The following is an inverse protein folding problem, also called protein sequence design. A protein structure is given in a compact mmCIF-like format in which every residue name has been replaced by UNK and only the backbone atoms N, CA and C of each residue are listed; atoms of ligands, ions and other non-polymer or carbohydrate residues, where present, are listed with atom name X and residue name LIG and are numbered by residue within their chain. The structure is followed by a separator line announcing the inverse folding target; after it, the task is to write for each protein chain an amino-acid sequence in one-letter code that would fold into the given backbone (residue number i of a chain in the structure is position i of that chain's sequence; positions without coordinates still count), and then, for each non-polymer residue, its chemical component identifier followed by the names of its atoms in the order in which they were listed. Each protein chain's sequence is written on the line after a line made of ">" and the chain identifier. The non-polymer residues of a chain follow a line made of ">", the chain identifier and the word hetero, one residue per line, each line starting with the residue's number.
data_IF_557064743156
#
_entry.id   IF_557064743156
#
_cell.length_a   1.000
_cell.length_b   1.000
_cell.length_c   1.000
_cell.angle_alpha   90.00
_cell.angle_beta   90.00
_cell.angle_gamma   90.00
#
_symmetry.space_group_name_H-M   'P 1'
#
loop_
_entity.id
_entity.type
_entity.pdbx_description
1 polymer ?
#
# COMPACT_ATOMS: atom_id res chain seq x y z
N UNK A 1 10.83 -6.22 -17.26
CA UNK A 1 11.61 -5.14 -16.04
C UNK A 1 11.32 -3.96 -16.46
N UNK A 2 11.80 -2.98 -15.76
CA UNK A 2 11.76 -1.46 -15.99
C UNK A 2 13.43 -1.81 -15.72
N UNK A 3 14.00 -0.23 -16.11
CA UNK A 3 15.64 0.15 -15.53
C UNK A 3 15.93 0.41 -14.10
N UNK A 4 16.52 -0.28 -13.27
CA UNK A 4 16.00 0.15 -12.33
C UNK A 4 16.28 2.00 -11.49
N UNK A 5 17.14 2.43 -13.12
CA UNK A 5 17.37 4.23 -12.83
C UNK A 5 16.14 4.83 -12.51
N UNK A 6 14.47 4.01 -13.20
CA UNK A 6 13.32 4.84 -12.89
C UNK A 6 13.02 5.00 -11.52
N UNK A 7 13.62 4.36 -10.60
CA UNK A 7 13.06 4.35 -9.26
C UNK A 7 14.04 4.78 -8.48
N UNK A 8 14.96 5.57 -8.79
CA UNK A 8 16.39 6.15 -8.57
C UNK A 8 15.54 7.38 -8.15
N UNK A 9 16.03 8.14 -6.76
CA UNK A 9 15.95 9.51 -6.35
C UNK A 9 17.14 9.78 -5.33
N UNK A 10 17.22 11.51 -5.52
CA UNK A 10 18.20 11.71 -4.32
C UNK A 10 17.18 11.71 -3.08
N UNK A 11 17.71 10.70 -1.96
CA UNK A 11 17.58 10.10 -0.63
C UNK A 11 17.60 11.56 0.51
N UNK A 12 19.21 12.27 0.04
CA UNK A 12 18.88 13.17 0.49
C UNK A 12 18.32 14.93 0.36
N UNK A 13 17.30 14.79 -0.54
CA UNK A 13 16.51 15.70 -0.75
C UNK A 13 15.97 15.78 0.10
N UNK A 14 15.44 17.57 0.80
CA UNK A 14 14.68 18.01 1.63
C UNK A 14 13.15 17.00 1.73
N UNK A 15 12.84 16.69 2.71
CA UNK A 15 10.64 16.19 2.17
C UNK A 15 10.08 17.41 2.28
N UNK A 16 10.16 18.51 2.55
CA UNK A 16 9.58 19.61 2.51
C UNK A 16 8.06 19.27 3.25
N UNK A 17 8.60 18.55 4.53
CA UNK A 17 6.78 18.62 5.08
C UNK A 17 5.89 19.56 5.82
N UNK A 18 5.33 19.01 5.00
CA UNK A 18 3.81 20.15 5.34
C UNK A 18 3.10 19.08 6.77
N UNK A 19 2.50 20.55 7.85
CA UNK A 19 1.84 19.47 8.48
C UNK A 19 0.31 20.57 8.00
N UNK A 20 -0.55 19.86 7.68
CA UNK A 20 -1.90 21.42 7.46
C UNK A 20 -2.90 20.92 8.54
N UNK A 21 -3.00 19.61 9.35
CA UNK A 21 -3.68 19.67 10.79
C UNK A 21 -3.28 18.58 11.26
N UNK A 22 -3.23 18.88 13.04
CA UNK A 22 -2.95 17.90 14.26
C UNK A 22 -4.03 17.74 14.70
N UNK A 23 -4.38 16.55 15.43
CA UNK A 23 -5.64 16.25 16.43
C UNK A 23 -4.56 14.75 17.15
N UNK A 24 -4.85 15.58 18.40
CA UNK A 24 -5.33 14.27 19.45
C UNK A 24 -6.39 13.31 20.06
N UNK A 25 -6.31 12.20 19.57
CA UNK A 25 -7.01 11.54 19.10
C UNK A 25 -7.26 10.41 21.15
N UNK A 26 -8.74 10.10 21.13
CA UNK A 26 -9.50 9.40 22.28
C UNK A 26 -8.55 8.21 22.58
N UNK A 27 -7.57 7.87 22.34
CA UNK A 27 -6.58 6.34 22.26
C UNK A 27 -5.53 7.35 22.31
N UNK A 28 -5.03 8.28 22.62
CA UNK A 28 -3.89 8.69 22.71
C UNK A 28 -3.01 8.68 21.49
N UNK A 29 -3.37 8.47 20.68
CA UNK A 29 -2.71 8.60 19.47
C UNK A 29 -2.51 10.05 18.99
N UNK A 30 -1.56 10.08 17.99
CA UNK A 30 -1.65 11.43 17.40
C UNK A 30 -1.84 11.50 15.70
N UNK A 31 -2.96 12.01 15.22
CA UNK A 31 -3.00 12.17 13.49
C UNK A 31 -2.85 13.61 13.05
N UNK A 32 -2.16 13.06 12.02
CA UNK A 32 -1.63 14.39 11.33
C UNK A 32 -2.13 14.48 9.94
N UNK A 33 -3.03 15.24 9.41
CA UNK A 33 -2.76 15.50 7.87
C UNK A 33 -1.62 16.43 7.51
N UNK A 34 -0.65 15.33 6.71
CA UNK A 34 0.62 15.89 6.22
C UNK A 34 0.64 15.78 4.54
N UNK A 35 2.03 16.66 4.31
CA UNK A 35 1.98 16.81 3.00
C UNK A 35 3.61 16.57 2.47
N UNK A 36 4.09 15.42 1.47
CA UNK A 36 5.74 15.70 1.71
C UNK A 36 6.25 15.80 0.18
N UNK A 37 6.98 16.30 -0.10
CA UNK A 37 7.61 16.42 -1.49
C UNK A 37 7.97 14.66 -2.22
N UNK A 38 7.12 14.83 -3.45
CA UNK A 38 7.14 13.49 -4.36
C UNK A 38 8.70 13.52 -5.14
N UNK A 39 9.97 13.01 -4.84
CA UNK A 39 10.87 12.62 -6.18
C UNK A 39 10.26 12.76 -7.66
N UNK A 40 9.16 12.35 -7.78
CA UNK A 40 8.67 12.41 -9.05
C UNK A 40 8.16 13.76 -9.78
N UNK A 41 7.61 14.55 -8.76
CA UNK A 41 7.32 16.03 -9.03
C UNK A 41 5.90 15.78 -8.12
N UNK A 42 5.25 17.23 -7.91
CA UNK A 42 4.23 17.32 -6.84
C UNK A 42 4.57 17.32 -5.04
N UNK A 43 3.25 16.87 -4.50
CA UNK A 43 3.59 16.39 -2.96
C UNK A 43 2.10 15.08 -2.93
N UNK A 44 2.83 14.22 -1.64
CA UNK A 44 2.14 13.19 -1.60
C UNK A 44 1.14 13.45 -0.29
N UNK A 45 0.07 13.46 -0.29
CA UNK A 45 -0.84 13.94 1.19
C UNK A 45 -0.65 12.60 1.73
N UNK A 46 -0.64 12.43 2.56
CA UNK A 46 -1.09 11.25 3.56
C UNK A 46 -1.64 11.73 5.05
N UNK A 47 -2.22 10.66 5.69
CA UNK A 47 -2.23 10.79 7.13
C UNK A 47 -1.17 9.88 8.03
N UNK A 48 -0.47 10.72 8.98
CA UNK A 48 0.69 10.19 9.68
C UNK A 48 -0.07 9.95 11.03
N UNK A 49 -0.15 8.52 11.65
CA UNK A 49 -0.55 8.12 12.76
C UNK A 49 0.17 7.66 13.66
N UNK A 50 0.51 8.52 15.14
CA UNK A 50 1.84 7.57 15.75
C UNK A 50 0.91 7.72 16.85
N UNK A 51 1.69 6.52 18.11
CA UNK A 51 1.70 7.15 19.26
C UNK A 51 2.09 8.38 20.36
N UNK A 52 1.21 8.87 21.57
CA UNK A 52 2.00 9.56 22.38
C UNK A 52 3.27 9.44 22.83
N UNK A 53 4.00 8.48 22.58
CA UNK A 53 5.32 8.25 23.33
C UNK A 53 5.91 8.76 21.58
N UNK A 54 7.21 9.91 22.67
CA UNK A 54 7.95 10.24 21.30
C UNK A 54 8.99 9.08 20.26
N UNK A 55 8.49 7.84 20.85
CA UNK A 55 9.86 6.93 20.16
C UNK A 55 9.03 5.72 19.72
N UNK A 56 8.37 5.56 18.85
CA UNK A 56 7.85 4.76 17.97
C UNK A 56 8.47 3.57 18.14
N UNK A 57 8.02 2.40 17.87
CA UNK A 57 9.01 0.87 18.03
C UNK A 57 9.29 0.42 16.18
N UNK A 58 8.40 1.16 15.76
CA UNK A 58 8.14 0.08 14.41
C UNK A 58 7.36 1.20 13.32
N UNK A 59 7.71 1.51 12.14
CA UNK A 59 6.81 2.21 11.27
C UNK A 59 6.57 1.23 10.34
N UNK A 60 4.59 1.52 9.87
CA UNK A 60 4.10 1.13 8.71
C UNK A 60 3.75 2.14 7.63
N UNK A 61 4.14 1.34 6.39
CA UNK A 61 3.42 2.06 5.40
C UNK A 61 2.28 1.61 4.92
N UNK A 62 1.11 2.50 4.90
CA UNK A 62 -0.12 1.89 3.78
C UNK A 62 -0.45 2.54 2.59
N UNK A 63 -0.82 1.52 1.77
CA UNK A 63 -1.02 1.43 0.40
C UNK A 63 -2.41 1.14 0.23
N UNK A 64 -3.21 1.87 -0.10
CA UNK A 64 -4.61 1.70 0.01
C UNK A 64 -4.86 1.38 -1.50
N UNK A 65 -6.23 0.42 -1.65
CA UNK A 65 -6.73 -0.10 -3.37
C UNK A 65 -7.35 0.96 -4.15
N UNK A 66 -7.95 0.57 -5.01
CA UNK A 66 -8.09 1.62 -6.78
C UNK A 66 -9.09 1.93 -5.92
N UNK A 67 -10.02 1.86 -5.06
CA UNK A 67 -11.09 2.52 -4.64
C UNK A 67 -11.23 3.40 -4.02
N UNK A 68 -10.46 3.42 -2.71
CA UNK A 68 -10.06 4.26 -2.09
C UNK A 68 -9.10 4.93 -1.55
N UNK A 69 -8.04 5.64 -0.80
CA UNK A 69 -7.48 6.27 -0.32
C UNK A 69 -6.86 6.74 0.90
N UNK A 70 -6.01 7.52 1.22
CA UNK A 70 -5.48 7.45 2.56
C UNK A 70 -6.25 7.33 3.87
N UNK A 71 -7.51 7.28 4.05
CA UNK A 71 -8.33 7.15 4.78
C UNK A 71 -8.59 5.43 4.69
N UNK A 72 -8.09 4.87 4.27
CA UNK A 72 -8.58 2.88 3.92
C UNK A 72 -8.11 2.62 5.53
N UNK A 73 -6.46 2.91 5.81
CA UNK A 73 -6.35 2.29 7.08
C UNK A 73 -5.96 3.23 8.40
N UNK A 74 -6.97 4.41 8.25
CA UNK A 74 -6.67 5.32 9.35
C UNK A 74 -7.05 4.56 11.01
N UNK A 75 -8.23 3.61 11.04
CA UNK A 75 -8.39 3.35 11.70
C UNK A 75 -7.77 2.04 12.58
N UNK A 76 -7.44 0.94 11.61
CA UNK A 76 -6.65 -0.06 11.86
C UNK A 76 -5.09 0.96 12.41
N UNK A 77 -4.32 1.90 11.44
CA UNK A 77 -3.31 2.41 12.26
C UNK A 77 -3.18 3.22 13.67
N UNK A 78 -4.53 3.24 13.65
CA UNK A 78 -4.72 4.22 15.35
C UNK A 78 -4.37 3.17 16.14
N UNK A 79 -5.27 1.75 16.03
CA UNK A 79 -4.67 0.55 16.43
C UNK A 79 -3.42 0.38 16.75
N UNK A 80 -2.57 0.02 15.56
CA UNK A 80 -1.37 -0.26 15.92
C UNK A 80 -0.57 1.05 16.21
N UNK A 81 -0.69 1.99 16.46
CA UNK A 81 -0.49 3.36 17.63
C UNK A 81 -0.20 2.68 19.08
N UNK A 82 -1.16 2.36 19.77
CA UNK A 82 -1.19 1.31 20.68
C UNK A 82 -0.36 -0.08 20.53
N UNK A 83 0.09 -0.28 20.04
CA UNK A 83 1.55 -1.06 20.11
C UNK A 83 2.82 -0.49 19.75
N UNK A 84 2.91 0.76 19.31
CA UNK A 84 3.95 1.39 19.11
C UNK A 84 4.03 1.78 17.76
N UNK A 85 3.25 1.38 17.09
CA UNK A 85 3.82 1.56 15.56
C UNK A 85 3.34 3.20 15.13
N UNK A 86 4.24 3.45 14.06
CA UNK A 86 3.87 4.42 13.61
C UNK A 86 3.28 4.28 12.28
N UNK A 87 2.12 4.69 11.70
CA UNK A 87 1.89 4.54 10.24
C UNK A 87 1.85 5.73 9.39
N UNK A 88 1.86 5.48 8.20
CA UNK A 88 1.79 6.49 7.11
C UNK A 88 1.17 5.95 6.42
N UNK A 89 -0.24 6.37 6.15
CA UNK A 89 -1.46 6.41 5.44
C UNK A 89 -1.13 7.15 4.18
N UNK A 90 -0.70 7.09 2.89
CA UNK A 90 -0.42 7.84 1.55
C UNK A 90 -1.34 7.67 0.12
N UNK A 91 -1.83 9.27 0.02
CA UNK A 91 -2.74 8.68 -1.57
C UNK A 91 -1.77 8.68 -2.90
N UNK A 92 -2.34 7.39 -3.26
CA UNK A 92 -1.86 7.24 -4.49
C UNK A 92 -1.54 8.58 -5.61
N UNK A 93 -0.77 8.72 -6.84
CA UNK A 93 -0.90 9.65 -7.60
C UNK A 93 -2.45 10.63 -7.87
N UNK A 94 -3.15 9.43 -7.95
CA UNK A 94 -4.78 9.85 -8.55
C UNK A 94 -5.56 9.90 -8.29
N UNK A 95 -5.03 10.19 -6.53
CA UNK A 95 -6.13 10.67 -5.49
C UNK A 95 -5.88 11.66 -4.65
N UNK A 96 -4.70 12.29 -5.25
CA UNK A 96 -4.44 14.03 -4.73
C UNK A 96 -4.88 14.91 -4.75
N UNK A 97 -5.08 15.89 -3.97
CA UNK A 97 -5.33 17.70 -4.31
C UNK A 97 -4.89 17.92 -5.39
N UNK A 98 -5.39 18.12 -6.37
CA UNK A 98 -5.44 19.17 -6.92
C UNK A 98 -3.82 19.90 -6.97
N UNK A 99 -3.33 21.07 -6.33
CA UNK A 99 -2.59 21.58 -6.01
C UNK A 99 -1.18 20.87 -6.07
N UNK A 100 -1.30 19.46 -5.42
CA UNK A 100 -0.21 18.41 -5.19
C UNK A 100 0.10 17.57 -6.78
N UNK A 101 -0.96 17.70 -7.32
CA UNK A 101 -0.04 16.85 -8.65
C UNK A 101 0.56 17.07 -9.18
N UNK A 102 1.27 16.17 -10.00
CA UNK A 102 2.39 16.65 -10.87
C UNK A 102 1.72 15.99 -12.07
N UNK A 103 2.50 16.78 -13.13
CA UNK A 103 2.31 16.36 -14.53
C UNK A 103 1.77 14.56 -14.55
N UNK A 104 0.56 14.63 -15.37
CA UNK A 104 0.64 12.62 -15.33
C UNK A 104 1.54 12.24 -16.45
N UNK A 105 2.32 11.72 -15.86
CA UNK A 105 3.52 11.02 -16.79
C UNK A 105 2.67 9.75 -17.70
N UNK A 106 2.67 9.25 -19.06
CA UNK A 106 2.76 8.14 -19.71
C UNK A 106 2.68 7.25 -18.95
N UNK A 107 1.85 6.17 -18.90
CA UNK A 107 1.98 4.71 -17.90
C UNK A 107 3.59 4.33 -18.57
N UNK A 108 4.17 3.43 -17.57
CA UNK A 108 3.74 3.29 -16.23
C UNK A 108 4.10 4.26 -15.47
N UNK A 109 3.89 5.66 -15.53
CA UNK A 109 4.90 6.73 -15.21
C UNK A 109 4.24 7.01 -13.78
N UNK A 110 3.15 6.87 -13.40
CA UNK A 110 2.17 7.23 -12.33
C UNK A 110 2.34 6.42 -10.95
N UNK A 111 2.83 4.73 -11.84
CA UNK A 111 2.94 3.66 -10.66
C UNK A 111 3.99 3.58 -10.46
N UNK A 112 5.21 4.33 -11.18
CA UNK A 112 6.53 4.04 -10.61
C UNK A 112 6.41 5.21 -9.67
N UNK A 113 5.97 6.49 -10.01
CA UNK A 113 5.87 7.42 -8.82
C UNK A 113 5.24 6.91 -7.45
N UNK A 114 4.11 5.88 -7.79
CA UNK A 114 3.86 5.32 -6.45
C UNK A 114 5.01 4.63 -5.86
N UNK A 115 5.82 3.87 -6.36
CA UNK A 115 6.55 2.75 -5.72
C UNK A 115 7.62 4.52 -5.03
N UNK A 116 8.02 5.33 -5.90
CA UNK A 116 9.05 6.03 -5.39
C UNK A 116 8.72 7.05 -4.32
N UNK A 117 7.09 7.41 -4.29
CA UNK A 117 6.65 8.18 -3.45
C UNK A 117 6.39 7.36 -2.11
N UNK A 118 6.24 6.09 -1.72
CA UNK A 118 6.32 4.83 -0.70
C UNK A 118 7.75 5.05 -0.71
N UNK A 119 8.71 4.85 -0.94
CA UNK A 119 9.87 4.92 -0.46
C UNK A 119 10.22 6.33 0.04
N UNK A 120 9.85 7.57 -0.41
CA UNK A 120 10.03 8.68 0.27
C UNK A 120 9.12 8.77 1.29
N UNK A 121 8.14 7.86 1.55
CA UNK A 121 7.23 8.04 2.97
C UNK A 121 8.14 7.39 3.95
N UNK A 122 9.20 6.47 3.03
CA UNK A 122 10.34 4.96 3.75
C UNK A 122 11.00 6.09 4.73
N UNK A 123 11.92 7.53 3.94
CA UNK A 123 12.40 8.25 4.08
C UNK A 123 11.83 9.39 5.07
N UNK A 124 10.58 9.50 5.33
CA UNK A 124 10.13 10.63 6.37
C UNK A 124 9.91 9.40 7.64
N UNK A 125 9.40 8.63 7.80
CA UNK A 125 9.36 7.49 8.61
C UNK A 125 10.83 7.06 9.76
N UNK A 126 12.31 7.02 8.76
CA UNK A 126 13.25 7.16 9.25
C UNK A 126 13.65 8.08 10.05
N UNK A 127 14.06 9.18 8.94
CA UNK A 127 14.41 10.65 9.36
C UNK A 127 13.48 11.61 10.91
N UNK A 128 12.24 11.33 11.08
CA UNK A 128 11.41 11.75 11.68
C UNK A 128 11.37 11.01 12.62
N UNK A 129 11.20 9.57 13.14
CA UNK A 129 11.20 8.92 14.05
C UNK A 129 12.08 8.10 14.74
N UNK A 130 13.77 8.19 13.72
CA UNK A 130 14.73 7.86 14.04
C UNK A 130 14.94 6.18 13.84
N UNK A 131 13.82 5.66 12.87
CA UNK A 131 13.19 4.10 12.66
C UNK A 131 14.37 3.12 11.75
N UNK A 132 14.59 1.84 11.84
CA UNK A 132 15.70 1.45 11.23
C UNK A 132 15.12 0.44 10.10
N UNK A 133 15.32 0.11 9.05
CA UNK A 133 15.16 -1.06 8.55
C UNK A 133 14.49 -1.87 9.01
N UNK A 134 15.18 -2.53 10.38
CA UNK A 134 14.70 -4.03 10.78
C UNK A 134 13.18 -3.43 11.58
N UNK A 135 12.84 -2.41 11.55
CA UNK A 135 11.34 -2.34 12.42
C UNK A 135 10.67 -1.59 10.96
N UNK A 136 10.24 -1.79 10.07
CA UNK A 136 9.67 -1.37 8.72
C UNK A 136 8.97 -2.32 8.39
N UNK A 137 7.97 -1.94 8.29
CA UNK A 137 6.67 -2.73 7.28
C UNK A 137 5.94 -1.79 6.49
N UNK A 138 4.86 -2.71 5.30
CA UNK A 138 4.49 -2.82 4.17
C UNK A 138 3.20 -3.31 4.29
N UNK A 139 2.16 -2.47 4.48
CA UNK A 139 0.90 -3.16 3.96
C UNK A 139 0.09 -2.33 2.52
N UNK A 140 -0.18 -3.52 1.61
CA UNK A 140 -0.82 -3.05 0.39
C UNK A 140 -2.26 -3.65 0.18
N UNK A 141 -3.08 -2.75 -0.44
CA UNK A 141 -4.34 -3.48 -0.26
C UNK A 141 -4.56 -3.52 -2.24
N UNK A 142 -4.97 -4.54 -3.15
CA UNK A 142 -5.27 -4.27 -4.28
C UNK A 142 -4.10 -4.13 -5.09
N UNK A 143 -4.53 -2.27 -5.88
CA UNK A 143 -3.23 -1.32 -6.04
C UNK A 143 -2.17 -1.25 -5.51
N UNK A 144 -2.06 -1.04 -4.04
CA UNK A 144 -1.16 -0.94 -3.46
C UNK A 144 -0.39 -2.04 -3.31
N UNK A 145 -1.23 -3.67 -2.95
CA UNK A 145 -0.48 -4.67 -3.04
C UNK A 145 0.30 -5.50 -4.44
N UNK A 146 -0.75 -4.69 -5.46
CA UNK A 146 -0.06 -4.92 -7.16
C UNK A 146 1.40 -3.55 -6.95
N UNK A 147 1.69 -3.10 -7.14
CA UNK A 147 2.67 -2.32 -7.24
C UNK A 147 3.52 -2.09 -5.64
N UNK A 148 2.94 -2.97 -4.64
CA UNK A 148 3.97 -3.34 -3.36
C UNK A 148 4.50 -4.19 -3.58
N UNK A 149 4.16 -5.70 -4.66
CA UNK A 149 5.53 -6.58 -4.96
C UNK A 149 6.12 -5.91 -5.77
N UNK A 150 6.40 -5.10 -6.84
CA UNK A 150 7.44 -4.15 -7.37
C UNK A 150 8.22 -3.93 -6.28
N UNK A 151 7.77 -2.75 -5.43
CA UNK A 151 8.28 -2.11 -4.18
C UNK A 151 8.94 -3.19 -3.37
N UNK A 152 8.15 -4.35 -2.92
CA UNK A 152 9.43 -5.39 -2.27
C UNK A 152 10.12 -5.79 -3.17
N UNK A 153 10.83 -6.25 -3.88
CA UNK A 153 11.90 -6.21 -4.85
C UNK A 153 13.05 -5.47 -4.88
N UNK A 154 12.54 -4.00 -5.09
CA UNK A 154 13.20 -3.13 -4.61
C UNK A 154 13.93 -2.14 -3.90
N UNK A 155 12.74 -2.25 -2.64
CA UNK A 155 12.55 -1.45 -1.52
C UNK A 155 13.76 -2.30 -0.23
N UNK A 156 14.75 -2.34 -0.10
CA UNK A 156 15.95 -2.87 1.15
C UNK A 156 15.58 -2.76 2.16
N UNK A 157 15.01 -1.33 2.75
CA UNK A 157 14.93 -1.03 4.30
C UNK A 157 13.47 -1.46 4.64
N UNK A 158 12.74 -2.23 4.14
CA UNK A 158 11.44 -2.84 4.78
C UNK A 158 11.47 -4.28 5.18
N UNK A 159 11.21 -4.30 6.23
CA UNK A 159 11.41 -6.01 6.61
C UNK A 159 10.81 -7.00 6.75
N UNK A 160 9.27 -6.58 6.54
CA UNK A 160 7.74 -7.51 6.24
C UNK A 160 6.99 -6.44 5.39
N UNK A 161 6.30 -7.85 4.63
CA UNK A 161 5.04 -6.93 4.09
C UNK A 161 4.19 -7.98 3.86
N UNK A 162 2.90 -7.24 4.24
CA UNK A 162 1.68 -7.87 3.83
C UNK A 162 1.08 -7.19 2.62
N UNK A 163 0.79 -8.18 1.36
CA UNK A 163 -0.31 -8.40 -0.37
C UNK A 163 -1.15 -8.26 -0.08
N UNK A 164 -2.31 -7.58 0.22
CA UNK A 164 -3.71 -8.20 -0.13
C UNK A 164 -3.93 -7.98 -1.08
N UNK A 165 -4.92 -9.09 -1.37
CA UNK A 165 -5.50 -9.15 -2.93
C UNK A 165 -4.92 -8.28 -4.03
N UNK A 166 -3.89 -8.77 -4.57
CA UNK A 166 -3.01 -7.83 -4.96
C UNK A 166 -2.56 -8.77 -6.62
N UNK A 167 -2.46 -8.29 -7.73
CA UNK A 167 -2.29 -9.41 -8.86
C UNK A 167 -0.36 -8.93 -9.00
N UNK A 168 -0.39 -10.47 -9.44
CA UNK A 168 1.56 -10.19 -9.65
C UNK A 168 1.69 -9.78 -11.35
N UNK A 169 0.79 -9.17 -12.38
CA UNK A 169 0.67 -9.18 -13.54
C UNK A 169 -0.25 -8.37 -13.94
N UNK A 170 -0.21 -7.07 -13.67
CA UNK A 170 -1.40 -6.16 -14.00
C UNK A 170 -1.84 -6.42 -15.37
N UNK A 171 -0.53 -6.40 -16.73
CA UNK A 171 -0.49 -6.10 -17.74
C UNK A 171 -1.15 -7.60 -18.25
N UNK A 172 -1.26 -8.61 -17.49
CA UNK A 172 -1.67 -9.85 -18.37
C UNK A 172 -3.03 -10.38 -17.46
N UNK A 173 -3.29 -9.61 -16.54
CA UNK A 173 -4.71 -10.12 -15.71
C UNK A 173 -5.60 -8.92 -16.21
N UNK A 174 -5.26 -7.71 -16.49
CA UNK A 174 -6.38 -6.42 -17.52
C UNK A 174 -6.81 -7.12 -19.02
N UNK A 175 -5.52 -8.17 -19.33
CA UNK A 175 -6.24 -8.75 -21.06
C UNK A 175 -6.83 -10.09 -20.58
N UNK A 176 -7.15 -10.69 -19.72
CA UNK A 176 -7.68 -12.25 -19.12
C UNK A 176 -8.81 -12.35 -18.03
N UNK A 177 -8.70 -11.64 -17.24
CA UNK A 177 -9.49 -11.20 -15.95
C UNK A 177 -10.86 -11.16 -16.88
N UNK A 178 -11.93 -12.12 -16.19
CA UNK A 178 -13.60 -12.22 -16.50
C UNK A 178 -14.08 -11.28 -15.72
N UNK A 179 -13.74 -10.74 -14.98
CA UNK A 179 -14.63 -9.68 -14.14
C UNK A 179 -14.89 -8.57 -14.93
N UNK A 180 -16.83 -8.65 -14.49
CA UNK A 180 -17.41 -7.55 -15.47
C UNK A 180 -16.71 -6.34 -15.58
N UNK A 181 -16.41 -5.57 -14.61
CA UNK A 181 -16.18 -4.38 -15.36
C UNK A 181 -14.93 -4.01 -16.13
N UNK A 182 -13.69 -5.46 -15.62
CA UNK A 182 -13.00 -5.60 -16.81
C UNK A 182 -12.76 -5.58 -17.87
N UNK A 183 -13.96 -6.17 -18.36
CA UNK A 183 -14.46 -6.82 -19.20
C UNK A 183 -14.90 -5.73 -19.85
N UNK A 184 -15.56 -4.96 -19.40
CA UNK A 184 -16.37 -3.78 -20.13
C UNK A 184 -15.52 -2.87 -20.40
N UNK A 185 -14.11 -2.35 -19.53
CA UNK A 185 -13.17 -1.32 -19.92
C UNK A 185 -12.69 -1.94 -20.72
N UNK A 186 -12.03 -3.29 -20.98
CA UNK A 186 -11.42 -3.57 -22.19
C UNK A 186 -12.12 -3.82 -23.95
N UNK A 187 -13.60 -3.65 -23.49
CA UNK A 187 -14.27 -4.00 -24.40
C UNK A 187 -14.66 -2.33 -25.24
N UNK A 188 -14.30 -1.35 -23.84
CA UNK A 188 -15.31 0.46 -24.51
C UNK A 188 -14.01 0.79 -24.70
N UNK A 189 -12.29 0.53 -24.17
CA UNK A 189 -10.99 1.01 -24.76
C UNK A 189 -10.95 0.83 -26.34
N UNK A 190 -10.27 1.51 -27.28
CA UNK A 190 -9.77 1.43 -28.63
C UNK A 190 -8.96 0.35 -28.38
N UNK A 191 -8.28 -0.45 -29.04
CA UNK A 191 -7.81 -1.73 -29.32
C UNK A 191 -6.29 -1.17 -29.26
N UNK A 192 -5.71 -0.61 -29.91
CA UNK A 192 -4.83 -0.03 -29.89
C UNK A 192 -4.00 0.71 -28.70
N UNK A 193 -4.83 1.48 -27.88
CA UNK A 193 -4.53 2.10 -26.96
C UNK A 193 -4.32 1.03 -25.74
N UNK A 194 -5.24 0.33 -25.83
CA UNK A 194 -5.06 -0.87 -24.25
C UNK A 194 -4.40 -1.83 -24.67
N UNK A 195 -3.58 -1.79 -25.82
CA UNK A 195 -2.26 -2.56 -26.05
C UNK A 195 -1.34 -1.62 -25.52
N UNK A 196 -1.25 -0.85 -25.99
CA UNK A 196 -0.15 0.27 -25.90
C UNK A 196 0.12 0.13 -24.15
N UNK A 197 -1.44 0.74 -23.46
CA UNK A 197 -0.99 0.77 -21.61
C UNK A 197 -0.76 -0.60 -21.60
N UNK A 198 -0.47 -1.95 -21.71
CA UNK A 198 -0.36 -3.25 -21.27
C UNK A 198 0.72 -3.41 -21.19
N UNK A 199 1.14 -2.97 -23.14
CA UNK A 199 2.28 -2.81 -23.20
C UNK A 199 3.75 -1.80 -22.26
N UNK A 200 3.16 -0.94 -21.76
CA UNK A 200 3.91 -0.25 -21.26
C UNK A 200 3.70 -0.70 -19.64
N UNK A 201 2.68 -0.99 -19.36
CA UNK A 201 2.77 -1.36 -17.49
C UNK A 201 3.28 -2.75 -17.35
N UNK A 202 3.75 -3.79 -18.59
CA UNK A 202 3.98 -4.70 -18.42
C UNK A 202 5.71 -5.14 -17.81
N UNK A 203 6.30 -4.69 -17.97
CA UNK A 203 7.72 -4.01 -17.45
C UNK A 203 7.70 -3.95 -15.80
N UNK A 204 7.12 -3.20 -15.30
CA UNK A 204 6.36 -3.06 -14.00
C UNK A 204 5.66 -3.83 -13.32
N UNK A 205 5.22 -4.82 -14.16
CA UNK A 205 4.66 -6.42 -12.73
C UNK A 205 5.12 -6.76 -12.41
N UNK A 206 4.93 -6.79 -11.01
CA UNK A 206 5.44 -7.58 -9.61
C UNK A 206 5.68 -9.01 -10.11
N UNK A 207 5.92 -9.96 -10.83
CA UNK A 207 5.78 -11.13 -11.55
C UNK A 207 7.39 -10.44 -11.36
N UNK A 208 8.42 -9.58 -12.12
CA UNK A 208 9.57 -9.23 -12.36
C UNK A 208 10.27 -9.26 -11.25
N UNK A 209 10.04 -8.45 -10.11
CA UNK A 209 10.35 -8.07 -9.03
C UNK A 209 9.94 -8.69 -7.17
N UNK A 210 8.99 -9.28 -7.54
CA UNK A 210 8.95 -10.07 -5.73
C UNK A 210 9.60 -11.56 -6.12
N UNK A 211 10.08 -11.98 -6.72
CA UNK A 211 11.86 -12.91 -6.53
C UNK A 211 12.60 -12.35 -5.88
N UNK A 212 12.86 -11.44 -5.48
CA UNK A 212 13.75 -10.27 -5.18
C UNK A 212 13.88 -9.88 -4.02
N UNK A 213 12.57 -10.23 -3.00
CA UNK A 213 11.94 -9.54 -2.07
C UNK A 213 13.04 -9.79 -0.67
N UNK A 214 13.54 -10.98 -0.65
CA UNK A 214 14.65 -11.55 0.74
C UNK A 214 15.53 -10.56 0.12
N UNK A 215 15.91 -10.21 2.00
CA UNK A 215 15.40 -11.29 2.76
C UNK A 215 14.14 -11.05 3.94
N UNK A 216 13.17 -9.84 2.88
CA UNK A 216 12.25 -9.56 3.43
C UNK A 216 10.71 -10.75 3.90
N UNK A 217 10.43 -10.59 4.77
CA UNK A 217 9.03 -11.47 5.02
C UNK A 217 7.82 -11.31 4.25
N UNK A 218 7.37 -12.27 3.86
CA UNK A 218 6.35 -11.95 2.58
C UNK A 218 4.78 -12.45 3.38
N UNK A 219 3.68 -11.77 3.68
CA UNK A 219 2.57 -12.12 3.70
C UNK A 219 1.53 -11.96 2.56
N UNK A 220 0.95 -12.59 1.87
CA UNK A 220 -0.14 -13.02 1.07
C UNK A 220 -1.63 -12.62 1.43
N UNK A 221 -2.52 -12.28 1.21
CA UNK A 221 -4.02 -11.94 1.69
C UNK A 221 -4.83 -12.67 1.25
N UNK A 222 -5.91 -13.37 0.21
CA UNK A 222 -6.61 -13.49 -0.51
C UNK A 222 -8.23 -14.29 -0.03
N UNK A 223 -8.66 -13.89 -0.53
CA UNK A 223 -10.28 -14.18 -0.37
C UNK A 223 -10.47 -15.34 -1.14
N UNK A 224 -11.06 -16.55 -1.39
CA UNK A 224 -11.77 -17.63 -2.19
C UNK A 224 -12.49 -17.01 -2.89
N UNK A 225 -13.43 -16.40 -2.41
CA UNK A 225 -14.14 -15.42 -3.64
C UNK A 225 -14.37 -14.57 -3.93
N UNK A 226 -12.95 -13.48 -4.31
CA UNK A 226 -12.60 -12.68 -4.66
C UNK A 226 -13.02 -12.34 -6.05
N UNK A 227 -13.70 -11.55 -6.42
CA UNK A 227 -14.03 -11.27 -8.07
C UNK A 227 -12.81 -10.64 -9.13
N UNK A 228 -12.09 -10.27 -8.54
CA UNK A 228 -10.98 -9.92 -9.23
C UNK A 228 -9.80 -10.56 -9.34
N UNK A 229 -9.79 -11.25 -8.02
CA UNK A 229 -8.73 -12.59 -7.83
C UNK A 229 -8.78 -13.86 -7.91
N UNK A 230 -8.45 -14.28 -8.81
CA UNK A 230 -8.65 -15.91 -8.60
C UNK A 230 -7.72 -16.59 -7.85
N UNK A 231 -8.01 -18.22 -7.32
CA UNK A 231 -7.06 -18.90 -6.42
C UNK A 231 -6.01 -18.91 -7.35
N UNK A 232 -5.79 -19.16 -8.49
CA UNK A 232 -4.63 -19.74 -9.12
C UNK A 232 -4.08 -18.64 -9.03
N UNK A 233 -4.36 -17.10 -9.74
CA UNK A 233 -3.46 -15.91 -9.72
C UNK A 233 -2.63 -15.35 -8.43
N UNK A 234 -3.91 -15.86 -7.53
CA UNK A 234 -3.42 -15.61 -6.20
C UNK A 234 -2.06 -16.31 -5.29
N UNK A 235 -2.15 -17.76 -5.84
CA UNK A 235 -0.85 -18.55 -5.72
C UNK A 235 0.20 -18.75 -6.94
N UNK A 236 0.11 -18.01 -7.81
CA UNK A 236 0.91 -17.98 -8.73
C UNK A 236 1.75 -16.61 -8.10
N UNK A 237 1.00 -16.00 -7.74
CA UNK A 237 1.91 -14.59 -7.24
C UNK A 237 2.84 -15.03 -6.09
N UNK A 238 1.89 -15.88 -5.07
CA UNK A 238 2.78 -16.45 -3.94
C UNK A 238 3.91 -17.36 -4.26
N UNK A 239 3.54 -18.08 -5.71
CA UNK A 239 5.34 -18.85 -6.17
C UNK A 239 6.11 -18.50 -6.77
N UNK A 240 5.94 -17.22 -6.73
CA UNK A 240 7.12 -16.01 -7.85
C UNK A 240 7.69 -15.51 -6.60
N UNK A 241 7.17 -15.08 -5.34
CA UNK A 241 7.86 -14.59 -4.53
C UNK A 241 9.47 -15.08 -4.03
N UNK A 242 9.99 -14.65 -3.13
CA UNK A 242 11.38 -15.32 -2.51
C UNK A 242 10.57 -15.57 -1.24
N UNK A 243 11.60 -16.33 -0.66
CA UNK A 243 11.29 -16.99 0.75
C UNK A 243 11.92 -16.02 1.69
N UNK A 244 11.40 -15.82 3.14
CA UNK A 244 10.27 -16.40 3.72
C UNK A 244 9.44 -15.74 3.10
N UNK A 245 8.06 -16.29 3.23
CA UNK A 245 6.95 -16.02 2.32
C UNK A 245 5.72 -17.07 3.17
N UNK A 246 4.53 -16.14 3.47
CA UNK A 246 3.13 -17.17 3.51
C UNK A 246 2.09 -16.68 2.84
N UNK A 247 0.95 -17.46 2.93
CA UNK A 247 -0.13 -17.05 2.30
C UNK A 247 -1.49 -17.53 2.92
N UNK A 248 -2.03 -16.77 3.01
CA UNK A 248 -3.16 -17.09 4.02
C UNK A 248 -5.07 -17.04 2.82
N UNK A 249 -5.63 -17.71 2.93
CA UNK A 249 -6.74 -17.76 2.41
C UNK A 249 -8.24 -17.61 3.42
N UNK A 250 -8.98 -16.85 2.85
CA UNK A 250 -10.21 -16.26 3.58
C UNK A 250 -11.09 -16.84 2.92
N UNK A 251 -12.67 -16.92 3.91
CA UNK A 251 -13.59 -17.36 3.56
C UNK A 251 -14.78 -16.76 4.01
N UNK A 252 -15.69 -16.38 3.29
CA UNK A 252 -17.76 -15.02 3.59
C UNK A 252 -16.72 -13.83 3.54
N UNK A 253 -15.66 -13.41 2.68
CA UNK A 253 -15.37 -12.32 2.37
C UNK A 253 -15.04 -12.31 0.67
N UNK A 254 -14.97 -10.98 -0.20
CA UNK A 254 -14.88 -10.31 -0.92
C UNK A 254 -12.93 -9.92 -1.22
N UNK A 255 -12.94 -8.76 -1.82
CA UNK A 255 -11.89 -8.07 -2.42
C UNK A 255 -11.15 -7.80 -0.88
N UNK A 256 -12.27 -6.65 -0.49
CA UNK A 256 -12.26 -6.44 0.84
C UNK A 256 -11.76 -6.95 1.85
N UNK A 257 -11.66 -8.35 2.08
CA UNK A 257 -11.27 -9.35 3.17
C UNK A 257 -11.78 -9.05 4.49
N UNK A 258 -11.75 -9.93 5.09
CA UNK A 258 -12.35 -9.46 6.46
C UNK A 258 -11.76 -9.51 8.04
N UNK A 259 -12.29 -9.05 9.28
CA UNK A 259 -11.82 -9.32 9.92
C UNK A 259 -10.90 -10.14 10.69
N UNK A 260 -10.80 -11.15 10.78
CA UNK A 260 -9.77 -12.31 10.29
C UNK A 260 -8.60 -11.87 10.01
N UNK A 261 -8.10 -11.73 8.35
CA UNK A 261 -6.90 -11.41 7.69
C UNK A 261 -6.83 -10.01 8.33
N UNK A 262 -7.75 -9.24 9.12
CA UNK A 262 -6.76 -7.82 9.27
C UNK A 262 -6.17 -8.36 11.25
N UNK A 263 -6.69 -9.50 11.67
CA UNK A 263 -5.82 -10.07 13.18
C UNK A 263 -4.49 -10.99 12.46
N UNK A 264 -4.48 -11.50 11.29
CA UNK A 264 -3.71 -12.22 10.78
C UNK A 264 -2.00 -11.33 10.21
N UNK A 265 -2.82 -10.54 9.89
CA UNK A 265 -1.70 -9.70 9.53
C UNK A 265 -0.59 -8.65 10.22
N UNK A 266 -1.82 -7.94 10.96
CA UNK A 266 -1.11 -7.41 12.22
C UNK A 266 -0.74 -8.62 13.34
N UNK A 267 -0.85 -9.85 13.36
CA UNK A 267 -0.11 -10.80 14.17
C UNK A 267 0.89 -11.14 13.13
N UNK A 268 1.26 -11.25 12.05
CA UNK A 268 2.66 -11.12 11.15
C UNK A 268 3.44 -10.14 11.33
N UNK A 269 2.74 -9.02 11.37
CA UNK A 269 3.33 -7.78 11.49
C UNK A 269 4.39 -7.45 12.98
N UNK A 270 3.80 -8.53 14.32
CA UNK A 270 3.78 -7.89 15.16
C UNK A 270 4.88 -9.40 15.30
N UNK A 271 5.03 -10.43 14.86
CA UNK A 271 6.19 -10.95 14.52
C UNK A 271 7.43 -11.06 14.09
N UNK A 272 7.55 -9.74 13.19
CA UNK A 272 8.35 -9.27 12.51
C UNK A 272 9.27 -8.14 12.51
N UNK A 273 8.45 -6.94 12.78
CA UNK A 273 8.94 -5.74 13.79
C UNK A 273 8.65 -5.75 15.21
N UNK A 274 9.11 -5.05 15.60
CA UNK A 274 8.91 -4.37 16.97
C UNK A 274 8.03 -3.77 17.61
N UNK A 275 6.59 -3.91 17.53
CA UNK A 275 5.63 -3.48 17.70
C UNK A 275 5.07 -4.74 19.03
N UNK A 276 4.84 -4.15 19.82
CA UNK A 276 3.89 -5.11 20.81
C UNK A 276 3.19 -6.02 20.68
N UNK A 277 2.90 -7.41 20.85
CA UNK A 277 1.88 -8.24 20.91
C UNK A 277 0.25 -7.74 21.14
N UNK A 278 -0.23 -7.57 20.17
CA UNK A 278 -1.85 -7.82 20.52
C UNK A 278 -2.36 -8.38 21.80
N UNK A 279 -2.87 -7.34 22.71
CA UNK A 279 -3.72 -8.02 23.72
C UNK A 279 -4.97 -8.25 23.57
N UNK A 280 -5.67 -9.11 24.37
CA UNK A 280 -6.87 -9.63 24.24
C UNK A 280 -8.08 -8.24 23.51
N UNK A 281 -7.94 -7.29 24.03
CA UNK A 281 -8.44 -6.09 24.10
C UNK A 281 -8.05 -5.50 22.49
N UNK A 282 -6.77 -5.43 22.55
CA UNK A 282 -6.43 -5.01 20.54
C UNK A 282 -7.13 -6.06 20.04
N UNK A 283 -7.23 -6.90 20.39
CA UNK A 283 -7.86 -8.08 19.36
C UNK A 283 -9.07 -8.10 18.67
N UNK A 284 -10.06 -7.41 19.98
CA UNK A 284 -11.24 -7.13 19.93
C UNK A 284 -11.63 -6.18 18.82
N UNK A 285 -10.44 -4.96 19.08
CA UNK A 285 -10.31 -3.68 18.23
C UNK A 285 -10.62 -3.87 16.72
N UNK A 286 -9.37 -4.40 16.33
CA UNK A 286 -9.04 -5.15 15.25
C UNK A 286 -10.12 -5.36 14.45
N UNK A 287 -11.12 -6.62 15.28
CA UNK A 287 -12.19 -7.38 14.89
C UNK A 287 -13.35 -6.29 14.87
N UNK A 288 -13.60 -5.57 15.25
CA UNK A 288 -14.82 -3.37 15.02
C UNK A 288 -14.19 -2.98 14.07
N UNK A 289 -13.03 -2.93 13.49
CA UNK A 289 -12.68 -2.12 12.13
C UNK A 289 -13.22 -2.51 11.14
N UNK A 290 -14.22 -1.67 10.54
CA UNK A 290 -15.52 -1.99 9.47
C UNK A 290 -14.37 -2.23 8.51
N UNK A 291 -15.23 -3.15 7.52
CA UNK A 291 -14.22 -3.56 5.93
C UNK A 291 -14.08 -2.28 5.12
N UNK A 292 -13.26 -2.13 4.66
CA UNK A 292 -13.19 -0.76 3.70
C UNK A 292 -14.14 -0.94 2.54
N UNK A 293 -14.56 0.94 2.35
CA UNK A 293 -15.68 0.95 1.60
C UNK A 293 -15.26 1.52 0.44
N UNK A 294 -15.48 0.93 -0.84
CA UNK A 294 -15.28 2.13 -2.28
C UNK A 294 -15.76 3.35 -1.76
N UNK A 295 -14.80 4.21 -2.16
CA UNK A 295 -15.35 6.00 -2.30
C UNK A 295 -15.79 5.90 -3.88
N UNK A 296 -16.84 6.52 -3.50
CA UNK A 296 -17.52 7.06 -5.19
C UNK A 296 -17.06 8.33 -6.29
N UNK A 297 -17.30 7.51 -7.20
CA UNK A 297 -16.42 8.01 -8.41
C UNK A 297 -16.64 9.17 -8.64
N UNK A 298 -17.65 10.50 -7.98
CA UNK A 298 -16.76 11.93 -8.00
C UNK A 298 -16.31 12.28 -6.40
N UNK A 299 -15.55 11.64 -5.56
CA UNK A 299 -15.04 11.92 -4.75
C UNK A 299 -14.03 12.52 -5.18
N UNK A 300 -13.75 12.82 -6.41
CA UNK A 300 -12.46 13.77 -7.15
C UNK A 300 -12.62 15.31 -6.57
N UNK A 301 -13.97 15.11 -6.07
CA UNK A 301 -14.47 16.99 -6.32
C UNK A 301 -14.44 17.45 -5.59
N UNK A 302 -14.75 16.87 -4.23
CA UNK A 302 -15.25 17.79 -2.74
C UNK A 302 -13.93 18.12 -1.80
N UNK A 303 -12.81 17.95 -2.54
CA UNK A 303 -11.98 18.99 -1.25
C UNK A 303 -11.83 20.30 -1.08
N UNK A 304 -12.79 21.40 -1.69
CA UNK A 304 -12.91 22.54 -1.68
C UNK A 304 -14.27 23.19 -1.01
N UNK A 305 -14.12 22.77 0.19
CA UNK A 305 -15.04 23.50 1.36
C UNK A 305 -14.25 24.11 2.66
#
# INVERSE_FOLDING_TARGET
>A
MLDPAVFAYDQLAPLELVVRSEQVLDDNATLQDIAYTSPAGGKVSAFLIFPASDTPRAGVVFGHWGEGNREEFVQEARILARLGCVSLCLDAPYRRPQEYESQVPEPPGADVQWVVDVRRGIDLLVERFALTPQSLGYVGHSYGATFGGALAGIERRIKAYVLMAGWYSLSKLMRTSPHPEIEQERATTPPEEFRAYLAAMAPLDARHYIGQAAPAHLLFQFARTDPFVSVQDGQLYFDLASSPKQIAWYDNCGHELNAQARLDRVSFLCEQIPMLPPSPEIRQLLLEVPAPVPLPDWAHEEEES
#
